data_IF_452535517532
#
_entry.id   IF_452535517532
#
_cell.length_a   1.000
_cell.length_b   1.000
_cell.length_c   1.000
_cell.angle_alpha   90.00
_cell.angle_beta   90.00
_cell.angle_gamma   90.00
#
_symmetry.space_group_name_H-M   'P 1'
#
loop_
_entity.id
_entity.type
_entity.pdbx_description
1 polymer ?
#
# COMPACT_ATOMS: atom_id res chain seq x y z
N UNK A 1 15.43 -11.49 -22.19
CA UNK A 1 15.59 -11.67 -20.68
C UNK A 1 15.46 -9.97 -20.39
N UNK A 2 14.80 -9.83 -19.36
CA UNK A 2 14.47 -8.47 -18.73
C UNK A 2 15.74 -8.69 -17.26
N UNK A 3 15.84 -7.75 -16.88
CA UNK A 3 16.60 -7.47 -15.57
C UNK A 3 16.53 -5.66 -14.83
N UNK A 4 16.74 -5.85 -13.36
CA UNK A 4 17.31 -4.70 -12.99
C UNK A 4 18.17 -3.67 -13.56
N UNK A 5 17.89 -2.64 -14.00
CA UNK A 5 18.55 -1.85 -14.96
C UNK A 5 19.86 -1.53 -14.69
N UNK A 6 20.56 -1.47 -13.27
CA UNK A 6 21.70 -1.58 -13.08
C UNK A 6 22.55 -3.08 -13.81
N UNK A 7 22.09 -3.73 -13.82
CA UNK A 7 22.35 -5.58 -14.02
C UNK A 7 22.41 -5.66 -15.37
N UNK A 8 21.73 -4.91 -16.63
CA UNK A 8 21.39 -5.34 -17.63
C UNK A 8 22.58 -5.32 -18.66
N UNK A 9 23.36 -4.80 -18.57
CA UNK A 9 24.87 -5.26 -18.94
C UNK A 9 25.50 -6.71 -19.10
N UNK A 10 25.21 -7.08 -17.90
CA UNK A 10 25.65 -8.45 -17.30
C UNK A 10 24.93 -9.23 -18.66
N UNK A 11 23.43 -9.18 -17.96
CA UNK A 11 22.43 -10.10 -18.75
C UNK A 11 22.58 -10.07 -20.41
N UNK A 12 23.16 -8.90 -20.98
CA UNK A 12 22.95 -8.95 -22.35
C UNK A 12 24.21 -9.96 -22.68
N UNK A 13 25.47 -10.09 -21.66
CA UNK A 13 26.48 -11.40 -22.17
C UNK A 13 25.96 -12.55 -22.33
N UNK A 14 24.87 -12.91 -21.96
CA UNK A 14 24.04 -14.59 -22.48
C UNK A 14 23.28 -14.42 -22.32
N UNK A 15 22.39 -13.72 -22.76
CA UNK A 15 21.19 -13.31 -23.21
C UNK A 15 20.41 -11.97 -23.98
N UNK A 16 19.40 -12.14 -25.17
CA UNK A 16 19.08 -10.75 -25.54
C UNK A 16 18.45 -10.05 -24.25
N UNK A 17 19.25 -9.09 -24.55
CA UNK A 17 18.50 -8.01 -22.83
C UNK A 17 17.59 -7.17 -23.43
N UNK A 18 16.33 -7.02 -22.87
CA UNK A 18 15.02 -6.03 -23.13
C UNK A 18 15.09 -5.41 -22.10
N UNK A 19 14.27 -4.46 -22.56
CA UNK A 19 14.11 -3.29 -21.57
C UNK A 19 12.59 -3.57 -21.19
N UNK A 20 11.70 -4.45 -21.43
CA UNK A 20 9.68 -4.48 -20.78
C UNK A 20 10.30 -4.65 -19.42
N UNK A 21 8.77 -4.24 -18.73
CA UNK A 21 9.19 -4.53 -17.28
C UNK A 21 9.02 -5.68 -16.74
N UNK A 22 8.34 -6.95 -17.10
CA UNK A 22 8.73 -8.20 -17.80
C UNK A 22 8.08 -8.46 -18.88
N UNK A 23 9.76 -9.66 -18.82
CA UNK A 23 9.60 -10.17 -20.32
C UNK A 23 9.03 -12.24 -19.62
N UNK A 24 8.27 -12.57 -21.11
CA UNK A 24 8.64 -13.99 -21.13
C UNK A 24 9.18 -14.39 -22.22
N UNK A 25 9.96 -15.78 -22.03
CA UNK A 25 10.40 -16.51 -23.53
C UNK A 25 10.38 -17.36 -22.60
N UNK A 26 9.15 -18.04 -23.68
CA UNK A 26 9.12 -19.47 -23.51
C UNK A 26 9.08 -19.85 -22.04
N UNK A 27 9.37 -20.63 -21.39
CA UNK A 27 9.37 -20.77 -19.72
C UNK A 27 9.83 -20.17 -19.16
N UNK A 28 10.65 -19.39 -19.33
CA UNK A 28 11.25 -18.11 -18.54
C UNK A 28 10.92 -16.76 -18.54
N UNK A 29 10.22 -16.86 -17.09
CA UNK A 29 9.47 -15.10 -16.58
C UNK A 29 11.11 -14.70 -16.02
N UNK A 30 11.01 -13.23 -16.71
CA UNK A 30 11.96 -11.96 -16.05
C UNK A 30 11.50 -11.06 -15.56
N UNK A 31 11.67 -10.16 -14.58
CA UNK A 31 11.18 -9.06 -14.17
C UNK A 31 12.57 -8.13 -13.89
N UNK A 32 12.19 -6.47 -13.63
CA UNK A 32 13.09 -5.83 -13.53
C UNK A 32 13.60 -5.26 -11.84
N UNK A 33 12.30 -5.47 -11.17
CA UNK A 33 12.64 -5.39 -9.67
C UNK A 33 11.26 -5.24 -8.60
N UNK A 34 11.57 -4.43 -7.95
CA UNK A 34 10.39 -4.65 -6.82
C UNK A 34 8.97 -3.80 -7.11
N UNK A 35 9.16 -2.67 -7.63
CA UNK A 35 8.01 -2.23 -8.83
C UNK A 35 7.27 -2.68 -9.78
N UNK A 36 7.54 -4.13 -9.99
CA UNK A 36 7.50 -5.02 -11.38
C UNK A 36 6.81 -6.23 -11.09
N UNK A 37 7.05 -6.31 -9.19
CA UNK A 37 6.69 -7.62 -8.92
C UNK A 37 4.84 -8.26 -8.98
N UNK A 38 4.00 -7.77 -8.84
CA UNK A 38 3.15 -7.72 -9.34
C UNK A 38 3.06 -8.09 -10.60
N UNK A 39 3.14 -7.33 -11.76
CA UNK A 39 2.96 -7.64 -13.07
C UNK A 39 4.09 -9.12 -13.16
N UNK A 40 4.89 -9.22 -12.60
CA UNK A 40 5.69 -11.07 -12.44
C UNK A 40 4.70 -11.69 -12.24
N UNK A 41 4.57 -11.63 -11.14
CA UNK A 41 3.35 -12.56 -10.35
C UNK A 41 2.08 -13.04 -11.70
N UNK A 42 1.28 -12.35 -12.06
CA UNK A 42 0.48 -12.38 -12.98
C UNK A 42 0.83 -12.96 -13.98
N UNK A 43 2.43 -12.58 -15.20
CA UNK A 43 2.52 -13.23 -15.83
C UNK A 43 2.91 -14.53 -15.79
N UNK A 44 3.30 -15.14 -14.59
CA UNK A 44 3.41 -16.40 -13.78
C UNK A 44 2.17 -17.21 -14.06
N UNK A 45 0.88 -16.37 -13.77
CA UNK A 45 -0.28 -16.92 -13.55
C UNK A 45 -0.73 -17.02 -15.01
N UNK A 46 -0.93 -16.14 -16.36
CA UNK A 46 -1.03 -16.36 -17.16
C UNK A 46 -0.50 -17.61 -17.71
N UNK A 47 1.22 -17.90 -17.35
CA UNK A 47 1.72 -19.03 -18.28
C UNK A 47 1.03 -20.21 -17.61
N UNK A 48 1.04 -20.62 -16.30
CA UNK A 48 0.12 -21.62 -15.43
C UNK A 48 -1.13 -21.83 -15.41
N UNK A 49 -2.06 -20.82 -15.70
CA UNK A 49 -3.80 -21.09 -15.34
C UNK A 49 -4.38 -20.25 -16.91
N UNK A 50 -3.30 -19.57 -17.84
CA UNK A 50 -3.66 -18.89 -18.85
C UNK A 50 -3.99 -17.98 -18.74
N UNK A 51 -4.83 -16.80 -19.68
CA UNK A 51 -4.62 -15.15 -19.76
C UNK A 51 -5.87 -15.19 -18.91
N UNK A 52 -7.10 -15.97 -19.00
CA UNK A 52 -8.17 -15.44 -18.36
C UNK A 52 -8.26 -15.32 -17.21
N UNK A 53 -7.19 -16.22 -16.17
CA UNK A 53 -7.33 -16.34 -14.85
C UNK A 53 -6.17 -15.02 -14.63
N UNK A 54 -5.56 -14.80 -15.31
CA UNK A 54 -4.46 -13.44 -14.93
C UNK A 54 -5.33 -12.18 -14.96
N UNK A 55 -6.13 -11.87 -16.45
CA UNK A 55 -7.14 -11.25 -15.84
C UNK A 55 -7.89 -10.73 -14.96
N UNK A 56 -8.68 -11.93 -14.52
CA UNK A 56 -9.64 -11.77 -13.43
C UNK A 56 -8.60 -11.68 -11.81
N UNK A 57 -7.46 -12.02 -11.81
CA UNK A 57 -6.51 -11.30 -10.68
C UNK A 57 -6.32 -10.27 -10.94
N UNK A 58 -5.78 -9.39 -12.33
CA UNK A 58 -5.32 -8.42 -12.12
C UNK A 58 -6.37 -7.58 -12.13
N UNK A 59 -7.55 -7.36 -12.09
CA UNK A 59 -8.81 -7.16 -12.06
C UNK A 59 -9.23 -6.99 -10.65
N UNK A 60 -9.15 -7.90 -9.73
CA UNK A 60 -9.16 -8.51 -8.48
C UNK A 60 -8.22 -7.28 -7.23
N UNK A 61 -7.00 -7.08 -8.18
CA UNK A 61 -6.19 -6.22 -7.39
C UNK A 61 -6.22 -5.43 -7.76
N UNK A 62 -6.85 -4.67 -8.41
CA UNK A 62 -6.94 -3.17 -9.42
C UNK A 62 -5.69 -2.73 -9.44
N UNK A 63 -5.10 -3.68 -10.69
CA UNK A 63 -3.77 -3.07 -11.15
C UNK A 63 -3.72 -2.27 -12.16
N UNK A 64 -3.20 -1.25 -12.02
CA UNK A 64 -3.11 0.25 -13.70
C UNK A 64 -2.86 -0.32 -14.76
N UNK A 65 -3.67 -0.17 -15.84
CA UNK A 65 -4.35 -0.37 -16.90
C UNK A 65 -2.53 0.04 -17.82
N UNK A 66 -2.07 0.85 -17.27
CA UNK A 66 -0.58 1.64 -17.76
C UNK A 66 0.92 1.70 -16.98
N UNK A 67 1.54 0.80 -16.97
CA UNK A 67 2.22 0.94 -15.90
C UNK A 67 4.13 1.99 -16.45
N UNK A 68 3.93 2.29 -17.24
CA UNK A 68 4.77 2.94 -17.81
C UNK A 68 4.66 5.01 -17.46
N UNK A 69 3.20 5.20 -17.24
CA UNK A 69 3.00 6.44 -16.80
C UNK A 69 3.26 7.01 -15.34
N UNK A 70 3.44 7.89 -15.12
CA UNK A 70 3.39 8.21 -13.88
C UNK A 70 2.02 7.84 -13.02
N UNK A 71 2.27 7.97 -11.79
CA UNK A 71 1.15 7.80 -10.93
C UNK A 71 0.20 9.09 -10.92
N UNK A 72 -0.68 8.96 -10.19
CA UNK A 72 -1.86 10.02 -9.92
C UNK A 72 -2.02 9.94 -8.64
N UNK A 73 -1.85 11.08 -7.51
CA UNK A 73 -2.23 10.72 -6.85
C UNK A 73 -3.11 11.91 -6.57
N UNK A 74 -4.80 11.97 -5.93
CA UNK A 74 -6.02 13.11 -6.10
C UNK A 74 -6.04 13.69 -4.84
N UNK A 75 -5.54 14.66 -4.72
CA UNK A 75 -5.38 15.54 -3.26
C UNK A 75 -6.21 16.59 -3.46
N UNK A 76 -6.88 17.03 -2.41
CA UNK A 76 -7.85 17.44 -1.93
C UNK A 76 -8.04 18.12 -0.67
N UNK A 77 -8.33 20.02 -0.52
CA UNK A 77 -8.12 20.23 0.66
C UNK A 77 -6.67 20.42 1.03
N UNK A 78 -5.29 20.85 0.25
CA UNK A 78 -4.20 20.22 0.72
C UNK A 78 -3.59 21.34 2.09
N UNK A 79 -3.30 20.37 2.89
CA UNK A 79 -2.19 20.80 3.91
C UNK A 79 -1.24 20.35 4.42
N UNK A 80 -0.11 21.27 4.58
CA UNK A 80 1.38 20.39 4.92
C UNK A 80 1.17 19.71 5.73
N UNK A 81 1.72 18.26 5.77
CA UNK A 81 2.63 17.56 6.82
C UNK A 81 3.81 17.52 7.51
N UNK A 82 3.24 18.22 8.55
CA UNK A 82 5.05 18.84 9.35
C UNK A 82 5.72 17.64 10.04
N UNK A 83 6.78 16.89 8.88
CA UNK A 83 7.82 15.99 8.92
C UNK A 83 8.55 16.25 10.18
N UNK A 84 8.89 15.33 11.51
CA UNK A 84 9.67 14.92 11.70
C UNK A 84 10.70 14.64 11.42
N UNK A 85 12.35 14.81 11.22
CA UNK A 85 13.74 14.45 10.59
C UNK A 85 13.77 12.79 10.18
N UNK A 86 12.75 12.18 11.00
CA UNK A 86 12.19 10.57 11.42
C UNK A 86 10.78 10.18 11.49
N UNK A 87 10.00 10.71 10.84
CA UNK A 87 8.51 10.57 11.07
C UNK A 87 8.25 8.93 11.41
N UNK A 88 7.41 9.08 12.45
CA UNK A 88 7.12 7.69 13.23
C UNK A 88 5.63 7.37 12.78
N UNK A 89 5.98 5.68 11.61
CA UNK A 89 4.27 5.41 11.22
C UNK A 89 3.72 4.44 11.78
N UNK A 90 3.03 4.37 12.37
CA UNK A 90 2.31 2.99 12.70
C UNK A 90 1.48 2.06 11.61
N UNK A 91 1.85 0.85 11.41
CA UNK A 91 1.03 0.14 11.21
C UNK A 91 0.60 -1.16 11.53
N UNK A 92 -0.56 -1.34 11.55
CA UNK A 92 -1.53 -2.15 12.21
C UNK A 92 -1.50 -3.52 11.34
N UNK A 93 -1.24 -4.87 12.07
CA UNK A 93 -1.70 -5.59 11.44
C UNK A 93 -2.70 -6.94 12.27
N UNK A 94 -3.53 -7.69 11.57
CA UNK A 94 -4.25 -8.65 12.04
C UNK A 94 -4.29 -10.02 11.44
N UNK A 95 -4.97 -11.21 11.89
CA UNK A 95 -4.92 -12.43 11.04
C UNK A 95 -5.86 -11.87 9.79
N UNK A 96 -5.47 -11.77 8.79
CA UNK A 96 -6.68 -11.95 6.84
C UNK A 96 -6.10 -10.16 7.30
N UNK A 97 -4.72 -9.99 7.20
CA UNK A 97 -4.26 -8.72 6.77
C UNK A 97 -4.00 -8.60 5.21
N UNK A 98 -4.59 -8.26 4.41
CA UNK A 98 -4.01 -8.57 3.20
C UNK A 98 -2.47 -7.82 2.95
N UNK A 99 -1.29 -8.98 2.66
CA UNK A 99 -0.05 -9.10 2.85
C UNK A 99 0.75 -7.94 2.46
N UNK A 100 0.23 -7.95 0.65
CA UNK A 100 1.25 -7.10 -0.20
C UNK A 100 0.81 -5.88 -0.11
N UNK A 101 -0.51 -5.52 0.49
CA UNK A 101 -0.35 -3.95 1.06
C UNK A 101 0.20 -3.23 2.33
N UNK A 102 0.29 -4.57 2.90
CA UNK A 102 1.29 -4.44 4.84
C UNK A 102 2.51 -4.24 4.06
N UNK A 103 3.31 -5.31 3.22
CA UNK A 103 4.60 -4.94 3.01
C UNK A 103 5.21 -4.30 2.40
N UNK A 104 4.29 -3.86 1.37
CA UNK A 104 4.71 -2.54 0.25
C UNK A 104 4.47 -1.20 1.07
N UNK A 105 3.32 -0.82 1.88
CA UNK A 105 3.64 0.18 2.59
C UNK A 105 4.81 0.32 3.95
N UNK A 106 5.09 -0.99 4.86
CA UNK A 106 6.55 -1.36 5.34
C UNK A 106 7.78 -0.62 4.32
N UNK A 107 8.04 -1.81 3.49
CA UNK A 107 9.24 -1.42 2.88
C UNK A 107 9.25 0.02 2.14
N UNK A 108 8.35 0.72 1.59
CA UNK A 108 8.26 1.65 0.96
C UNK A 108 9.00 3.07 1.52
N UNK A 109 8.23 2.98 2.76
CA UNK A 109 8.06 3.88 4.13
C UNK A 109 9.97 4.11 4.95
N UNK A 110 10.18 2.30 5.17
CA UNK A 110 11.75 2.59 5.77
C UNK A 110 12.70 2.61 4.72
N UNK A 111 12.19 2.42 3.41
CA UNK A 111 13.07 3.13 2.28
C UNK A 111 13.31 4.31 2.52
N UNK A 112 12.32 5.50 2.45
CA UNK A 112 12.56 6.51 2.62
C UNK A 112 12.67 7.19 3.99
N UNK A 113 13.35 6.16 5.08
CA UNK A 113 13.74 6.67 6.11
C UNK A 113 12.92 6.88 7.55
N UNK A 114 11.54 6.43 7.11
CA UNK A 114 10.55 6.83 8.02
C UNK A 114 10.74 5.57 9.20
N UNK A 115 10.30 5.94 10.32
CA UNK A 115 10.58 4.56 11.54
C UNK A 115 9.19 4.45 11.52
N UNK A 116 9.14 2.89 10.89
CA UNK A 116 7.65 2.09 10.56
C UNK A 116 7.84 1.29 11.84
N UNK A 117 6.90 1.54 12.57
CA UNK A 117 6.33 0.39 13.69
C UNK A 117 5.29 -0.76 13.22
N UNK A 118 5.57 -2.07 13.44
CA UNK A 118 4.53 -2.76 12.68
C UNK A 118 3.74 -3.32 13.88
N UNK A 119 2.85 -3.13 14.57
CA UNK A 119 2.29 -3.59 15.81
C UNK A 119 0.99 -5.11 15.17
N UNK A 120 0.95 -5.89 16.06
CA UNK A 120 -0.10 -7.24 15.98
C UNK A 120 -1.41 -6.52 16.44
N UNK A 121 -2.44 -6.64 16.50
CA UNK A 121 -3.55 -6.50 16.64
C UNK A 121 -4.20 -7.89 17.92
N UNK A 122 -3.49 -8.57 17.54
CA UNK A 122 -3.57 -9.99 17.95
C UNK A 122 -2.79 -9.98 19.50
N UNK A 123 -2.96 -11.44 20.30
CA UNK A 123 -2.25 -11.64 21.26
C UNK A 123 -1.01 -11.71 20.98
N UNK A 124 -0.14 -12.31 19.94
CA UNK A 124 0.76 -12.43 19.53
C UNK A 124 1.40 -11.90 18.45
N UNK A 125 2.60 -11.83 18.39
CA UNK A 125 3.05 -11.11 16.73
C UNK A 125 3.42 -11.72 16.18
N UNK A 126 3.54 -12.98 15.68
CA UNK A 126 2.89 -13.59 14.42
C UNK A 126 1.60 -13.95 14.29
N UNK A 127 0.96 -12.81 13.00
CA UNK A 127 0.01 -13.21 11.97
C UNK A 127 -0.10 -14.04 11.14
N UNK A 128 -1.26 -14.55 10.41
CA UNK A 128 -1.37 -15.65 9.26
C UNK A 128 -2.44 -14.22 8.09
N UNK A 129 -1.61 -13.63 7.19
CA UNK A 129 -2.28 -12.87 6.61
C UNK A 129 -3.33 -13.36 5.38
N UNK A 130 -3.92 -12.70 4.69
CA UNK A 130 -5.27 -13.37 3.71
C UNK A 130 -4.71 -14.31 2.88
N UNK A 131 -3.71 -14.33 2.45
CA UNK A 131 -3.32 -15.38 1.31
C UNK A 131 -2.49 -16.42 1.97
N UNK A 132 -2.32 -16.61 3.81
CA UNK A 132 -1.39 -17.50 4.16
C UNK A 132 0.02 -16.98 4.69
N UNK A 133 0.17 -15.65 3.75
CA UNK A 133 1.39 -15.57 4.15
C UNK A 133 1.75 -14.79 5.92
N UNK A 134 2.66 -15.64 6.43
CA UNK A 134 2.66 -15.34 8.28
C UNK A 134 3.58 -14.24 8.18
N UNK A 135 3.22 -13.20 8.96
CA UNK A 135 4.30 -11.85 9.33
C UNK A 135 4.26 -11.60 10.27
N UNK A 136 5.39 -11.38 11.26
CA UNK A 136 5.59 -11.17 12.49
C UNK A 136 6.42 -9.50 12.53
N UNK A 137 5.15 -8.99 13.83
CA UNK A 137 4.86 -7.24 14.15
C UNK A 137 6.28 -7.21 15.13
N UNK A 138 6.89 -5.66 14.76
CA UNK A 138 7.41 -5.19 15.81
C UNK A 138 6.90 -5.15 17.14
N UNK A 139 6.08 -5.33 17.84
CA UNK A 139 5.42 -5.07 19.01
C UNK A 139 3.81 -5.72 18.82
N UNK A 140 3.30 -6.09 20.05
CA UNK A 140 2.39 -5.58 20.49
C UNK A 140 1.26 -4.53 20.22
N UNK A 141 0.14 -4.30 19.94
CA UNK A 141 -0.72 -3.06 19.91
C UNK A 141 -0.84 -2.62 21.28
N UNK A 142 -0.80 -3.49 22.60
CA UNK A 142 -0.44 -2.77 23.58
C UNK A 142 0.51 -1.78 23.67
N UNK A 143 1.63 -2.27 23.17
CA UNK A 143 3.08 -1.71 23.25
C UNK A 143 3.00 -0.10 22.82
N UNK A 144 2.32 -0.55 21.40
CA UNK A 144 2.13 0.52 20.56
C UNK A 144 1.82 1.42 21.06
N UNK A 145 0.53 1.05 21.45
CA UNK A 145 -0.51 2.54 21.64
C UNK A 145 -0.11 3.15 23.23
N UNK A 146 1.46 2.93 23.89
CA UNK A 146 2.12 3.78 24.51
C UNK A 146 2.82 4.94 23.86
N UNK A 147 3.27 4.69 22.62
CA UNK A 147 3.65 5.82 21.78
C UNK A 147 2.93 6.66 20.97
N UNK A 148 3.51 7.84 20.23
CA UNK A 148 2.43 8.77 19.14
C UNK A 148 3.36 8.42 17.69
N UNK A 149 2.54 9.08 17.17
CA UNK A 149 2.80 8.45 15.71
C UNK A 149 2.69 10.05 15.06
N UNK A 150 3.29 10.18 13.95
CA UNK A 150 3.41 10.84 12.65
C UNK A 150 1.77 10.65 12.25
N UNK A 151 2.07 9.34 11.48
CA UNK A 151 0.75 8.43 10.46
C UNK A 151 0.50 7.20 11.40
N UNK A 152 -0.61 6.92 11.50
CA UNK A 152 -1.47 5.67 11.91
C UNK A 152 -1.99 5.43 10.33
N UNK A 153 -2.13 4.25 9.84
CA UNK A 153 -2.44 3.71 8.23
C UNK A 153 -2.51 2.11 8.39
N UNK A 154 -3.62 2.12 8.29
CA UNK A 154 -4.18 0.71 7.90
C UNK A 154 -4.30 -0.17 6.72
N UNK A 155 -3.70 -1.03 6.61
CA UNK A 155 -3.82 -2.42 5.49
C UNK A 155 -4.73 -2.96 5.48
N UNK A 156 -5.73 -3.48 3.95
CA UNK A 156 -6.66 -3.91 4.37
C UNK A 156 -7.04 -5.23 4.47
N UNK A 157 -7.39 -6.03 3.97
CA UNK A 157 -8.06 -7.40 4.15
C UNK A 157 -9.52 -7.41 4.75
N UNK A 158 -10.82 -8.27 4.05
CA UNK A 158 -11.73 -8.26 4.54
C UNK A 158 -11.52 -8.90 5.34
N UNK A 159 -11.04 -9.71 5.83
CA UNK A 159 -10.86 -10.63 7.54
C UNK A 159 -10.26 -10.13 8.43
N UNK A 160 -9.19 -8.86 8.08
CA UNK A 160 -8.76 -8.17 9.16
C UNK A 160 -9.24 -7.31 9.65
N UNK A 161 -10.26 -6.50 8.90
CA UNK A 161 -10.94 -4.99 8.84
C UNK A 161 -12.21 -5.40 9.61
N UNK A 162 -12.67 -6.52 9.86
CA UNK A 162 -13.47 -6.40 11.34
C UNK A 162 -12.89 -6.60 12.54
N UNK A 163 -11.33 -6.99 12.71
CA UNK A 163 -10.46 -7.17 14.11
C UNK A 163 -10.15 -5.48 14.49
N UNK A 164 -9.94 -5.10 13.37
CA UNK A 164 -9.44 -3.71 13.48
C UNK A 164 -10.50 -2.95 14.09
N UNK A 165 -12.05 -2.79 13.48
CA UNK A 165 -12.93 -2.22 13.78
C UNK A 165 -13.35 -2.46 15.07
N UNK A 166 -13.30 -3.81 15.32
CA UNK A 166 -13.59 -4.39 17.14
C UNK A 166 -12.81 -3.96 17.71
N UNK A 167 -11.61 -3.36 17.85
CA UNK A 167 -10.13 -3.11 18.31
C UNK A 167 -10.49 -1.71 18.93
N UNK A 168 -11.44 -1.36 19.86
CA UNK A 168 -11.44 -0.03 21.04
C UNK A 168 -9.82 0.57 20.98
N UNK A 169 -9.00 -0.12 21.26
CA UNK A 169 -8.00 0.84 21.25
C UNK A 169 -7.12 0.95 20.36
N UNK A 170 -6.73 0.28 18.57
CA UNK A 170 -6.66 1.34 17.74
C UNK A 170 -8.15 1.96 17.15
N UNK A 171 -9.16 2.10 17.39
CA UNK A 171 -9.80 2.77 16.93
C UNK A 171 -9.88 4.34 17.79
N UNK A 172 -9.89 4.18 19.24
CA UNK A 172 -9.12 5.38 20.30
C UNK A 172 -7.92 6.10 19.63
N UNK A 173 -6.92 5.44 19.20
CA UNK A 173 -6.06 6.08 18.24
C UNK A 173 -6.15 6.82 17.40
N UNK A 174 -6.91 6.09 16.45
CA UNK A 174 -6.78 6.81 15.24
C UNK A 174 -8.12 8.38 15.39
N UNK A 175 -9.03 8.09 16.32
CA UNK A 175 -9.76 9.25 16.80
C UNK A 175 -9.19 10.21 17.28
N UNK A 176 -7.93 9.91 17.99
CA UNK A 176 -7.30 10.71 18.59
C UNK A 176 -6.26 11.54 17.35
N UNK A 177 -6.01 10.80 16.24
CA UNK A 177 -5.25 11.17 15.20
C UNK A 177 -5.75 12.22 14.69
N UNK A 178 -6.91 11.95 14.49
CA UNK A 178 -8.03 12.57 13.67
C UNK A 178 -7.97 14.29 14.14
N UNK A 179 -8.92 13.76 15.52
CA UNK A 179 -9.39 14.82 16.31
C UNK A 179 -7.25 15.81 16.72
N UNK A 180 -6.69 15.86 16.60
CA UNK A 180 -5.08 16.06 16.62
C UNK A 180 -4.75 16.58 15.22
N UNK A 181 -5.47 16.55 14.27
CA UNK A 181 -5.36 16.60 12.80
C UNK A 181 -4.28 16.53 12.22
N UNK A 182 -3.69 14.97 12.64
CA UNK A 182 -2.65 14.32 12.85
C UNK A 182 -2.56 14.04 11.74
N UNK A 183 -1.87 13.04 10.36
CA UNK A 183 -2.56 12.44 9.62
C UNK A 183 -2.35 11.37 9.98
N UNK A 184 -3.74 10.25 9.24
CA UNK A 184 -3.98 9.05 9.19
C UNK A 184 -5.08 8.46 7.43
N UNK A 185 -4.97 7.02 7.69
CA UNK A 185 -5.04 6.74 6.49
C UNK A 185 -5.64 4.98 6.18
N UNK A 186 -5.90 4.10 5.53
CA UNK A 186 -6.23 3.11 5.05
C UNK A 186 -6.34 2.84 3.91
N UNK A 187 -6.27 1.81 3.55
CA UNK A 187 -6.06 1.12 2.44
C UNK A 187 -7.14 0.07 1.69
N UNK A 188 -8.01 -0.12 0.90
CA UNK A 188 -8.62 -1.38 0.05
C UNK A 188 -10.19 -1.61 1.09
N UNK A 189 -10.16 -2.40 1.97
CA UNK A 189 -11.50 -2.54 2.69
C UNK A 189 -11.31 -1.70 4.38
N UNK A 190 -10.60 -1.33 4.68
CA UNK A 190 -10.34 -0.39 5.98
C UNK A 190 -10.88 0.84 5.92
N UNK A 191 -10.85 1.43 5.05
CA UNK A 191 -11.93 3.02 4.29
C UNK A 191 -13.34 2.82 4.91
N UNK A 192 -13.95 2.10 4.31
CA UNK A 192 -15.19 1.48 4.03
C UNK A 192 -15.77 1.19 5.49
N UNK A 193 -14.61 -0.31 6.14
CA UNK A 193 -15.13 -1.30 7.11
C UNK A 193 -14.57 -0.79 8.63
N UNK A 194 -13.67 -0.22 8.61
CA UNK A 194 -12.74 0.78 9.87
C UNK A 194 -13.06 2.31 10.18
N UNK A 195 -12.85 3.07 9.10
CA UNK A 195 -12.86 4.63 9.08
C UNK A 195 -13.95 5.13 9.09
N UNK A 196 -15.19 4.21 7.97
CA UNK A 196 -16.86 5.42 7.72
C UNK A 196 -17.50 5.11 9.39
N UNK A 197 -17.55 3.52 9.51
CA UNK A 197 -18.45 3.25 11.07
C UNK A 197 -17.88 3.84 11.92
N UNK A 198 -16.99 4.43 12.20
CA UNK A 198 -16.67 5.26 12.78
C UNK A 198 -16.24 6.23 13.08
N UNK A 199 -16.86 6.90 12.09
CA UNK A 199 -17.26 8.39 11.71
C UNK A 199 -15.74 8.85 11.39
N UNK A 200 -14.86 8.48 11.06
CA UNK A 200 -13.56 9.23 10.94
C UNK A 200 -13.62 9.71 9.25
N UNK A 201 -14.16 9.23 8.83
CA UNK A 201 -14.44 9.97 7.05
C UNK A 201 -15.64 10.89 7.16
N UNK A 202 -16.04 11.55 8.26
CA UNK A 202 -16.79 12.19 8.02
C UNK A 202 -16.54 13.87 7.50
N UNK A 203 -17.02 14.32 6.53
CA UNK A 203 -16.94 16.11 5.90
C UNK A 203 -15.24 15.90 5.25
N UNK A 204 -15.15 14.23 4.69
CA UNK A 204 -14.05 13.96 3.98
C UNK A 204 -13.95 12.92 2.88
N UNK A 205 -13.38 13.24 1.74
CA UNK A 205 -13.59 12.41 0.52
C UNK A 205 -12.34 11.37 0.16
N UNK A 206 -12.84 9.91 0.22
CA UNK A 206 -12.32 8.96 0.06
C UNK A 206 -12.23 8.18 -0.82
N UNK A 207 -11.27 6.90 -1.54
CA UNK A 207 -11.52 5.91 -1.99
C UNK A 207 -11.52 4.28 -1.15
N UNK A 208 -11.95 3.19 -1.81
CA UNK A 208 -12.00 2.21 -0.97
C UNK A 208 -11.86 0.95 -2.15
N UNK A 209 -11.95 -0.33 -1.83
CA UNK A 209 -11.66 -1.45 -2.10
C UNK A 209 -13.44 -1.76 -2.80
N UNK A 210 -13.37 -1.52 -4.44
CA UNK A 210 -14.67 -1.73 -5.26
C UNK A 210 -15.89 -2.31 -4.36
N UNK A 211 -15.64 -3.97 -4.14
CA UNK A 211 -16.74 -4.67 -3.68
C UNK A 211 -17.19 -3.72 -1.93
N UNK A 212 -16.74 -2.80 -1.17
CA UNK A 212 -17.44 -1.96 -0.36
C UNK A 212 -17.31 -0.82 0.13
N UNK A 213 -17.52 -0.03 -1.56
CA UNK A 213 -16.89 0.91 -1.80
C UNK A 213 -18.36 1.50 -1.68
N UNK A 214 -19.40 0.63 -1.65
CA UNK A 214 -21.13 1.07 -1.53
C UNK A 214 -21.27 1.55 0.14
N UNK A 215 -20.31 1.15 1.03
CA UNK A 215 -20.86 1.20 2.15
C UNK A 215 -20.01 2.39 2.66
N UNK A 216 -19.04 3.52 1.26
CA UNK A 216 -19.08 4.70 1.83
C UNK A 216 -20.41 5.74 1.70
N UNK A 217 -20.18 6.95 2.84
CA UNK A 217 -21.63 7.82 2.81
C UNK A 217 -21.20 8.70 1.39
N UNK A 218 -20.05 9.23 1.19
CA UNK A 218 -19.64 10.00 0.28
C UNK A 218 -18.61 9.22 -1.17
N UNK A 219 -19.36 8.84 -1.97
CA UNK A 219 -18.47 8.26 -3.17
C UNK A 219 -18.71 8.77 -4.36
N UNK A 220 -17.95 10.42 -4.02
CA UNK A 220 -17.13 10.82 -5.01
C UNK A 220 -16.07 10.69 -5.28
N UNK A 221 -15.07 10.10 -4.81
CA UNK A 221 -13.54 10.02 -5.60
C UNK A 221 -13.61 8.50 -5.40
N UNK A 222 -14.44 7.14 -5.31
CA UNK A 222 -14.16 5.64 -5.27
C UNK A 222 -13.68 5.42 -6.43
N UNK A 223 -13.82 6.13 -7.87
CA UNK A 223 -12.92 5.70 -8.52
C UNK A 223 -11.17 6.19 -8.65
N UNK A 224 -11.42 6.98 -7.85
CA UNK A 224 -9.71 7.45 -7.79
C UNK A 224 -8.81 5.87 -7.06
N UNK A 225 -7.58 6.28 -7.64
CA UNK A 225 -6.72 5.17 -7.27
C UNK A 225 -6.31 5.33 -5.56
N UNK A 226 -5.58 6.59 -5.61
CA UNK A 226 -5.26 7.00 -3.68
C UNK A 226 -5.98 8.84 -4.13
N UNK A 227 -6.48 9.06 -3.32
CA UNK A 227 -6.93 10.27 -2.46
C UNK A 227 -6.29 10.66 -1.31
N UNK A 228 -6.05 12.01 -1.17
CA UNK A 228 -5.63 12.55 -0.14
C UNK A 228 -6.58 13.39 0.14
N UNK A 229 -7.09 13.97 1.52
CA UNK A 229 -8.31 14.62 1.53
C UNK A 229 -7.14 15.66 3.20
N UNK A 230 -6.96 16.37 3.19
CA UNK A 230 -6.15 16.84 3.79
C UNK A 230 -5.04 15.74 4.87
N UNK A 231 -5.16 15.98 5.87
CA UNK A 231 -4.74 15.13 6.96
C UNK A 231 -5.21 13.66 6.39
N UNK A 232 -6.40 13.30 6.17
CA UNK A 232 -6.45 11.57 5.51
C UNK A 232 -5.81 10.87 4.13
N UNK A 233 -5.41 10.07 4.45
CA UNK A 233 -5.17 9.44 2.75
C UNK A 233 -5.91 8.03 2.80
N UNK A 234 -6.32 7.72 2.02
CA UNK A 234 -6.91 6.63 1.16
C UNK A 234 -6.32 5.76 -0.06
N UNK A 235 -6.57 4.53 -0.11
CA UNK A 235 -5.98 3.93 -1.38
C UNK A 235 -7.26 3.02 -1.52
N UNK A 236 -7.12 2.65 -2.85
CA UNK A 236 -8.20 1.67 -3.49
C UNK A 236 -8.23 0.24 -3.38
N UNK A 237 -7.15 -0.19 -3.31
CA UNK A 237 -6.87 -1.54 -3.01
C UNK A 237 -5.58 -2.08 -3.42
N UNK A 238 -4.75 -3.81 -3.55
CA UNK A 238 -3.54 -3.61 -3.46
C UNK A 238 -2.73 -3.37 -4.49
N UNK A 239 -3.38 -3.43 -5.56
CA UNK A 239 -2.50 -2.62 -6.98
C UNK A 239 -2.10 -1.14 -6.92
N UNK A 240 -3.02 -0.62 -6.04
CA UNK A 240 -2.47 0.72 -5.91
C UNK A 240 -1.89 1.15 -4.90
N UNK A 241 -0.99 0.19 -3.97
CA UNK A 241 -0.38 0.46 -2.31
C UNK A 241 1.12 0.63 -2.67
N UNK A 242 1.91 0.29 -3.95
CA UNK A 242 2.92 1.48 -4.04
C UNK A 242 2.48 2.93 -4.43
N UNK A 243 1.45 3.58 -5.19
CA UNK A 243 1.21 4.55 -5.01
C UNK A 243 0.56 5.03 -3.91
N UNK A 244 -0.26 4.56 -2.88
CA UNK A 244 -0.18 4.80 -1.06
C UNK A 244 1.10 5.35 -0.79
N UNK A 245 1.89 4.39 -0.79
CA UNK A 245 2.88 4.54 0.14
C UNK A 245 3.96 5.82 -0.44
N UNK A 246 4.23 5.69 -1.31
CA UNK A 246 4.97 6.81 -2.23
C UNK A 246 4.40 8.37 -2.15
N UNK A 247 2.66 8.10 -2.06
CA UNK A 247 2.27 9.41 -2.14
C UNK A 247 2.41 9.64 0.01
N UNK A 248 2.72 9.06 0.77
CA UNK A 248 2.83 9.12 1.75
C UNK A 248 4.34 9.79 2.02
N UNK A 249 5.25 9.38 0.87
CA UNK A 249 6.59 9.57 1.02
C UNK A 249 6.33 10.96 -0.06
N UNK A 250 5.56 11.07 -0.69
CA UNK A 250 5.72 12.86 -0.91
C UNK A 250 5.17 14.43 0.01
N UNK A 251 4.50 13.45 0.98
CA UNK A 251 3.88 14.38 2.27
C UNK A 251 4.74 14.65 3.13
N UNK A 252 5.86 13.48 3.63
CA UNK A 252 6.69 13.84 4.60
C UNK A 252 8.28 13.75 4.31
N UNK A 253 8.15 13.76 2.66
CA UNK A 253 9.62 14.01 2.32
C UNK A 253 10.36 14.65 1.14
N UNK A 254 8.48 15.38 0.34
CA UNK A 254 8.63 15.87 -0.29
C UNK A 254 8.72 15.22 -2.02
N UNK A 255 8.38 15.91 -3.06
CA UNK A 255 7.83 14.79 -4.39
C UNK A 255 9.37 14.44 -4.67
N UNK A 256 10.73 15.20 -4.87
CA UNK A 256 12.01 15.02 -5.21
C UNK A 256 12.01 12.86 -4.35
N UNK A 257 12.15 12.73 -3.25
CA UNK A 257 12.20 11.70 -2.40
C UNK A 257 11.39 10.35 -2.86
N UNK A 258 9.97 11.05 -3.23
CA UNK A 258 9.00 9.72 -3.80
C UNK A 258 9.46 9.55 -5.13
N UNK A 259 9.64 10.51 -5.87
CA UNK A 259 10.20 10.09 -7.53
C UNK A 259 11.58 9.23 -7.57
N UNK A 260 12.67 9.59 -6.24
CA UNK A 260 14.02 8.91 -6.30
C UNK A 260 13.62 6.89 -5.92
N UNK A 261 12.49 7.26 -4.95
CA UNK A 261 11.74 6.07 -4.31
C UNK A 261 11.74 5.11 -5.63
N UNK A 262 10.74 5.67 -6.17
CA UNK A 262 9.72 5.19 -7.03
C UNK A 262 11.01 4.56 -8.51
N UNK A 263 12.02 5.18 -8.53
CA UNK A 263 12.95 5.02 -9.94
C UNK A 263 13.46 3.67 -9.60
N UNK A 264 14.70 3.67 -7.99
CA UNK A 264 14.68 2.97 -6.75
C UNK A 264 14.58 1.53 -7.54
N UNK A 265 12.82 1.57 -7.21
CA UNK A 265 12.26 0.20 -7.23
C UNK A 265 11.63 -0.32 -8.68
N UNK A 266 12.29 0.76 -9.80
CA UNK A 266 11.59 0.79 -10.95
C UNK A 266 9.96 0.34 -11.22
N UNK A 267 9.77 1.00 -10.30
CA UNK A 267 8.00 1.37 -10.43
C UNK A 267 7.61 2.19 -11.63
N UNK A 268 8.38 3.39 -11.80
CA UNK A 268 8.48 4.65 -12.89
C UNK A 268 9.77 4.27 -13.24
N UNK A 269 9.51 5.31 -14.71
CA UNK A 269 10.77 4.66 -15.48
C UNK A 269 12.35 4.67 -14.72
N UNK A 270 13.08 4.53 -14.50
CA UNK A 270 14.24 5.06 -14.09
C UNK A 270 15.37 6.34 -14.71
#
# INVERSE_FOLDING_TARGET
ATGHPLFMEQLASSAIAVESRVQVDGKAVTSRGPGTAMEFAVALVEQLYGKEKADELSEFLVMRSNHRNEYIITELNPVEWTPNDSPKILVPIANGTEEMEAVMIIDILRRAKANVVVASVEDQLEIVASCKVKLEADVLLDEAAKLSYDLIVLPGGLDSAPTFAKSEKLVNMLKKQRDSQRPYGAICASPALVLEPHGLLKGKKATAFPPVSDKLSDRSEIEKRVVIDGNLITGKGAGTSMEFALGIVEKFFGLKEAIESAKIMVFVHP
#
